data_IF_638729849480
#
_entry.id   IF_638729849480
#
_cell.length_a   1.000
_cell.length_b   1.000
_cell.length_c   1.000
_cell.angle_alpha   90.00
_cell.angle_beta   90.00
_cell.angle_gamma   90.00
#
_symmetry.space_group_name_H-M   'P 1'
#
loop_
_entity.id
_entity.type
_entity.pdbx_description
1 polymer ?
#
# COMPACT_ATOMS: atom_id res chain seq x y z
N UNK A 1 -4.59 12.11 34.64
CA UNK A 1 -4.12 10.31 35.19
C UNK A 1 -2.96 10.03 33.91
N UNK A 2 -2.25 9.13 34.59
CA UNK A 2 -1.11 8.87 34.03
C UNK A 2 -1.34 7.28 33.30
N UNK A 3 -1.23 6.90 32.06
CA UNK A 3 -1.58 5.91 30.94
C UNK A 3 -1.33 4.49 31.76
N UNK A 4 0.00 4.87 32.41
CA UNK A 4 0.58 3.54 33.10
C UNK A 4 -0.34 2.58 33.70
N UNK A 5 -1.00 3.93 35.12
CA UNK A 5 -1.28 3.72 35.96
C UNK A 5 -3.09 3.10 35.80
N UNK A 6 -3.22 3.57 34.50
CA UNK A 6 -4.74 2.98 34.11
C UNK A 6 -4.57 1.90 33.26
N UNK A 7 -3.65 1.63 32.61
CA UNK A 7 -3.42 0.18 32.05
C UNK A 7 -3.20 -0.90 33.19
N UNK A 8 -2.67 -0.85 34.38
CA UNK A 8 -2.49 -1.38 35.65
C UNK A 8 -4.05 -1.53 36.41
N UNK A 9 -4.90 -0.82 36.04
CA UNK A 9 -6.20 -1.45 36.64
C UNK A 9 -6.38 -2.84 36.77
N UNK A 10 -7.14 -3.38 37.42
CA UNK A 10 -7.94 -4.68 37.69
C UNK A 10 -9.06 -4.70 36.38
N UNK A 11 -9.98 -3.74 36.04
CA UNK A 11 -10.56 -3.91 35.10
C UNK A 11 -10.45 -2.97 33.69
N UNK A 12 -9.33 -2.70 33.71
CA UNK A 12 -8.63 -2.37 32.13
C UNK A 12 -7.75 -2.93 32.04
N UNK A 13 -6.99 -3.61 32.67
CA UNK A 13 -5.90 -4.42 31.82
C UNK A 13 -5.86 -6.02 31.17
N UNK A 14 -7.90 -6.95 31.18
CA UNK A 14 -7.64 -7.56 30.23
C UNK A 14 -7.54 -7.21 28.74
N UNK A 15 -8.59 -5.72 28.54
CA UNK A 15 -8.81 -5.10 27.30
C UNK A 15 -7.65 -4.49 26.60
N UNK A 16 -6.30 -4.41 27.47
CA UNK A 16 -5.21 -3.86 26.87
C UNK A 16 -4.50 -4.70 25.74
N UNK A 17 -4.57 -5.75 25.69
CA UNK A 17 -3.95 -6.70 24.86
C UNK A 17 -5.13 -7.22 23.66
N UNK A 18 -6.65 -6.69 23.92
CA UNK A 18 -7.41 -7.49 22.79
C UNK A 18 -7.50 -6.24 21.63
N UNK A 19 -6.22 -6.00 21.31
CA UNK A 19 -6.99 -5.14 19.65
C UNK A 19 -7.86 -5.97 18.66
N UNK A 20 -8.02 -5.22 17.51
CA UNK A 20 -8.23 -5.15 16.52
C UNK A 20 -7.74 -4.20 15.57
N UNK A 21 -6.98 -4.50 14.56
CA UNK A 21 -6.07 -4.14 13.86
C UNK A 21 -6.41 -4.30 12.69
N UNK A 22 -5.77 -4.24 11.27
CA UNK A 22 -5.56 -4.06 10.12
C UNK A 22 -4.22 -3.76 9.55
N UNK A 23 -3.22 -4.38 8.74
CA UNK A 23 -2.20 -3.89 7.92
C UNK A 23 -2.50 -3.35 6.34
N UNK A 24 -1.75 -2.49 6.33
CA UNK A 24 -1.67 -1.72 4.66
C UNK A 24 -0.46 -2.08 4.51
N UNK A 25 -0.04 -2.51 3.00
CA UNK A 25 1.35 -2.76 3.13
C UNK A 25 1.62 -2.41 1.17
N UNK A 26 2.21 -1.27 1.22
CA UNK A 26 2.57 -0.72 -0.55
C UNK A 26 3.69 -1.57 -0.98
N UNK A 27 3.75 -1.47 -2.36
CA UNK A 27 5.11 -1.92 -3.15
C UNK A 27 4.68 -1.88 -4.61
N UNK A 28 5.76 -0.83 -4.74
CA UNK A 28 6.12 -0.65 -6.11
C UNK A 28 6.38 -1.56 -6.82
N UNK A 29 5.42 -1.85 -8.18
CA UNK A 29 5.61 -2.79 -9.71
C UNK A 29 7.15 -1.83 -10.21
N UNK A 30 8.00 -3.11 -10.36
CA UNK A 30 9.14 -3.43 -11.32
C UNK A 30 9.19 -4.08 -12.14
N UNK A 31 10.33 -4.15 -12.87
CA UNK A 31 10.54 -5.11 -14.03
C UNK A 31 11.60 -6.34 -13.20
N UNK A 32 11.90 -7.29 -13.81
CA UNK A 32 12.88 -8.03 -13.25
C UNK A 32 14.13 -7.13 -13.14
N UNK A 33 14.53 -6.37 -13.94
CA UNK A 33 16.10 -5.53 -13.94
C UNK A 33 16.01 -5.13 -12.60
N UNK A 34 14.89 -4.09 -12.07
CA UNK A 34 14.78 -3.43 -11.19
C UNK A 34 14.41 -1.80 -11.42
N UNK A 35 14.06 -1.97 -12.95
CA UNK A 35 12.98 -0.38 -13.41
C UNK A 35 11.49 -0.34 -12.84
N UNK A 36 11.42 0.97 -12.59
CA UNK A 36 9.58 1.17 -12.73
C UNK A 36 9.15 0.59 -13.44
N UNK A 37 7.78 -0.13 -13.61
CA UNK A 37 6.80 -0.88 -14.12
C UNK A 37 6.68 0.30 -15.16
N UNK A 38 5.74 0.71 -16.33
CA UNK A 38 5.14 1.14 -16.76
C UNK A 38 4.08 0.81 -17.55
N UNK A 39 3.89 -0.62 -16.98
CA UNK A 39 1.95 -0.53 -17.14
C UNK A 39 0.90 -0.26 -16.21
N UNK A 40 -0.09 -0.15 -16.78
CA UNK A 40 -1.15 0.60 -15.61
C UNK A 40 -1.30 -0.60 -14.92
N UNK A 41 -2.70 -0.10 -13.74
CA UNK A 41 -2.49 -1.17 -12.49
C UNK A 41 -3.49 -2.25 -13.58
N UNK A 42 -3.40 -2.93 -12.84
CA UNK A 42 -3.98 -4.43 -13.69
C UNK A 42 -5.32 -4.44 -13.50
N UNK A 43 -6.30 -4.27 -14.51
CA UNK A 43 -7.52 -4.53 -14.98
C UNK A 43 -8.34 -6.14 -13.99
N UNK A 44 -7.37 -7.07 -13.59
CA UNK A 44 -8.11 -8.20 -12.89
C UNK A 44 -8.45 -7.82 -11.95
N UNK A 45 -7.71 -7.03 -11.14
CA UNK A 45 -7.78 -6.23 -9.73
C UNK A 45 -9.46 -5.59 -9.37
N UNK A 46 -9.93 -5.43 -10.90
CA UNK A 46 -11.19 -4.25 -10.40
C UNK A 46 -11.23 -3.15 -10.78
N UNK A 47 -11.66 -2.43 -9.71
CA UNK A 47 -11.92 -0.75 -9.64
C UNK A 47 -10.69 -0.44 -9.29
N UNK A 48 -9.62 0.07 -8.72
CA UNK A 48 -8.18 0.30 -7.93
C UNK A 48 -9.01 1.02 -7.16
N UNK A 49 -10.29 2.19 -7.46
CA UNK A 49 -10.79 2.87 -6.02
C UNK A 49 -11.65 2.27 -5.04
N UNK A 50 -12.26 1.30 -5.57
CA UNK A 50 -13.00 0.88 -4.68
C UNK A 50 -12.67 -0.87 -4.08
N UNK A 51 -11.73 -1.19 -4.64
CA UNK A 51 -11.33 -2.79 -4.34
C UNK A 51 -10.82 -2.70 -2.96
N UNK A 52 -11.76 -3.85 -1.99
CA UNK A 52 -11.43 -3.83 -0.75
C UNK A 52 -10.38 -3.74 -0.38
N UNK A 53 -9.14 -5.06 -0.99
CA UNK A 53 -8.00 -5.52 -0.23
C UNK A 53 -6.95 -4.91 -1.44
N UNK A 54 -7.01 -4.48 -2.92
CA UNK A 54 -6.13 -4.41 -3.79
C UNK A 54 -6.44 -3.27 -4.44
N UNK A 55 -5.24 -1.82 -4.06
CA UNK A 55 -5.52 -0.73 -4.29
C UNK A 55 -4.59 0.05 -5.12
N UNK A 56 -4.96 1.00 -5.60
CA UNK A 56 -3.10 2.40 -5.88
C UNK A 56 -3.36 3.33 -5.08
N UNK A 57 -2.19 3.43 -4.22
CA UNK A 57 -1.77 4.42 -4.12
C UNK A 57 -1.58 6.05 -4.45
N UNK A 58 -0.09 6.27 -4.67
CA UNK A 58 0.32 7.46 -5.53
C UNK A 58 0.29 7.31 -6.91
N UNK A 59 1.01 6.55 -7.49
CA UNK A 59 1.20 5.92 -8.81
C UNK A 59 0.70 4.17 -9.07
N UNK A 60 0.42 4.51 -10.63
CA UNK A 60 -0.29 3.68 -11.12
C UNK A 60 0.68 2.51 -11.10
N UNK A 61 1.89 2.14 -10.81
CA UNK A 61 2.64 0.92 -10.64
C UNK A 61 2.40 0.96 -8.83
N UNK A 62 2.24 1.59 -8.02
CA UNK A 62 1.66 1.27 -6.52
C UNK A 62 1.04 0.53 -5.92
N UNK A 63 1.10 -0.96 -5.53
CA UNK A 63 0.02 -1.83 -5.27
C UNK A 63 0.02 -1.30 -3.74
N UNK A 64 -1.50 -1.41 -3.29
CA UNK A 64 -1.01 -1.01 -1.80
C UNK A 64 -2.57 -2.49 -1.51
N UNK A 65 -1.93 -2.91 -0.37
CA UNK A 65 -2.55 -4.44 0.17
C UNK A 65 -3.27 -3.63 1.33
N UNK A 66 -4.19 -3.99 1.64
CA UNK A 66 -4.80 -3.97 2.48
C UNK A 66 -5.68 -5.10 3.15
N UNK A 67 -5.25 -5.76 4.24
CA UNK A 67 -6.27 -6.95 5.20
C UNK A 67 -7.46 -6.18 5.90
N UNK A 68 -8.34 -7.47 6.01
CA UNK A 68 -8.90 -7.72 7.07
C UNK A 68 -8.49 -7.02 8.04
N UNK A 69 -9.82 -6.65 8.61
CA UNK A 69 -9.45 -6.40 10.41
C UNK A 69 -9.28 -7.80 11.13
N UNK A 70 -7.95 -7.73 11.68
CA UNK A 70 -7.77 -8.95 12.30
C UNK A 70 -7.36 -8.97 13.53
N UNK A 71 -7.66 -10.09 15.20
CA UNK A 71 -8.19 -10.29 16.02
C UNK A 71 -6.26 -10.90 16.82
N UNK A 72 -5.51 -11.00 15.79
CA UNK A 72 -4.00 -11.26 15.74
C UNK A 72 -3.37 -11.18 14.80
N UNK A 73 -1.31 -10.83 15.11
CA UNK A 73 -1.01 -10.81 14.82
C UNK A 73 -0.80 -11.81 13.39
N UNK A 74 -0.39 -13.28 14.11
CA UNK A 74 -0.98 -14.16 12.69
C UNK A 74 -2.03 -14.29 11.78
N UNK A 75 -3.19 -13.95 12.67
CA UNK A 75 -4.54 -13.49 11.52
C UNK A 75 -4.23 -12.87 10.55
N UNK A 76 -3.19 -11.60 10.97
CA UNK A 76 -3.30 -10.40 9.88
C UNK A 76 -2.19 -11.18 8.96
N UNK A 77 -1.05 -11.17 9.38
CA UNK A 77 0.08 -11.92 8.02
C UNK A 77 -0.36 -13.46 7.75
N UNK A 78 -1.62 -14.16 7.50
CA UNK A 78 -2.39 -14.63 6.65
C UNK A 78 -3.08 -14.37 5.96
N UNK A 79 -3.78 -12.94 6.23
CA UNK A 79 -4.54 -12.25 5.28
C UNK A 79 -3.99 -11.53 4.20
N UNK A 80 -2.32 -11.20 4.99
CA UNK A 80 -1.62 -10.47 4.23
C UNK A 80 -0.93 -11.12 2.79
N UNK A 81 -0.64 -12.31 3.49
CA UNK A 81 0.55 -13.33 2.38
C UNK A 81 -0.71 -13.75 1.31
N UNK A 82 -2.21 -14.06 1.53
CA UNK A 82 -3.03 -14.77 0.75
C UNK A 82 -3.33 -13.09 -0.72
N UNK A 83 -3.45 -12.42 0.02
CA UNK A 83 -3.22 -11.03 -0.64
C UNK A 83 -2.07 -10.85 -1.54
N UNK A 84 -1.23 -10.77 -1.05
CA UNK A 84 0.30 -10.62 -1.77
C UNK A 84 -0.08 -11.56 -3.00
N UNK A 85 0.05 -12.95 -2.36
CA UNK A 85 0.02 -13.97 -3.36
C UNK A 85 -1.02 -14.01 -4.91
N UNK A 86 -2.24 -13.39 -4.11
CA UNK A 86 -3.30 -13.38 -5.78
C UNK A 86 -2.42 -12.15 -6.22
N UNK A 87 -1.98 -10.54 -5.62
CA UNK A 87 -1.17 -9.90 -6.45
C UNK A 87 -0.18 -9.69 -7.24
N UNK A 88 0.91 -10.81 -6.64
CA UNK A 88 1.59 -11.63 -7.68
C UNK A 88 1.80 -12.16 -8.97
N UNK A 89 0.37 -13.04 -8.55
CA UNK A 89 -0.14 -13.66 -9.55
C UNK A 89 -0.55 -13.09 -10.58
N UNK A 90 -1.12 -12.06 -10.36
CA UNK A 90 -1.71 -11.39 -11.19
C UNK A 90 -1.57 -10.02 -12.09
N UNK A 91 0.13 -9.95 -11.88
CA UNK A 91 0.73 -8.85 -12.35
C UNK A 91 1.16 -9.71 -13.43
N UNK A 92 1.86 -9.27 -14.38
CA UNK A 92 2.40 -9.21 -15.71
C UNK A 92 3.48 -10.26 -15.35
N UNK A 93 3.78 -11.07 -16.04
CA UNK A 93 4.77 -11.69 -15.88
C UNK A 93 6.25 -11.65 -15.50
N UNK A 94 6.71 -10.38 -16.17
CA UNK A 94 8.07 -9.61 -16.63
C UNK A 94 7.67 -8.29 -15.07
N UNK A 95 7.06 -8.56 -14.75
CA UNK A 95 6.84 -7.67 -13.60
C UNK A 95 7.69 -8.25 -12.34
N UNK A 96 7.54 -7.29 -10.90
CA UNK A 96 7.48 -8.20 -9.56
C UNK A 96 7.48 -7.17 -8.66
N UNK A 97 6.75 -7.35 -7.29
CA UNK A 97 6.49 -6.27 -6.60
C UNK A 97 7.96 -6.10 -5.98
N UNK A 98 8.00 -4.75 -5.96
CA UNK A 98 9.29 -4.65 -5.49
C UNK A 98 9.58 -4.96 -3.61
N UNK A 99 10.13 -4.98 -3.27
CA UNK A 99 10.43 -5.70 -2.01
C UNK A 99 10.72 -4.45 -0.96
N UNK A 100 11.83 -3.71 -1.15
CA UNK A 100 12.28 -2.06 -0.46
C UNK A 100 11.25 -1.27 -0.75
N UNK A 101 11.28 -0.40 0.83
CA UNK A 101 10.99 0.92 0.87
C UNK A 101 11.06 1.84 -0.37
N UNK A 102 12.17 2.14 -0.26
CA UNK A 102 12.80 2.78 -1.21
C UNK A 102 12.73 2.53 -2.87
N UNK A 103 11.73 2.92 -3.52
CA UNK A 103 11.70 3.08 -4.92
C UNK A 103 12.99 1.88 -5.92
N UNK A 104 12.21 1.19 -6.95
CA UNK A 104 13.39 0.93 -8.28
C UNK A 104 13.33 1.79 -8.71
N UNK A 105 14.52 1.64 -9.48
CA UNK A 105 15.40 2.83 -10.49
C UNK A 105 13.77 3.15 -11.18
N UNK A 106 14.29 4.54 -10.58
CA UNK A 106 12.93 5.33 -11.55
C UNK A 106 13.53 5.99 -12.68
N UNK A 107 12.44 6.22 -13.78
CA UNK A 107 12.61 7.65 -14.79
C UNK A 107 13.56 8.36 -15.02
N UNK A 108 14.27 9.05 -15.58
CA UNK A 108 15.13 10.10 -15.61
C UNK A 108 13.69 10.98 -15.41
N UNK A 109 12.89 11.34 -16.13
CA UNK A 109 11.94 12.51 -16.64
C UNK A 109 10.98 12.13 -15.28
N UNK A 110 10.05 12.86 -14.82
CA UNK A 110 9.44 13.19 -13.51
C UNK A 110 7.96 12.80 -14.47
N UNK A 111 8.16 13.13 -15.75
CA UNK A 111 6.76 12.94 -16.37
C UNK A 111 6.41 11.48 -16.66
N UNK A 112 7.18 10.88 -16.80
CA UNK A 112 7.07 9.20 -16.97
C UNK A 112 6.58 8.80 -15.79
N UNK A 113 6.32 9.26 -14.79
CA UNK A 113 5.79 8.75 -13.56
C UNK A 113 4.32 9.35 -13.60
N UNK A 114 4.04 8.10 -14.02
CA UNK A 114 2.30 8.14 -13.87
C UNK A 114 1.60 8.47 -12.35
N UNK A 115 1.10 9.23 -12.36
CA UNK A 115 0.00 9.28 -11.00
C UNK A 115 -1.35 8.60 -11.31
N UNK A 116 -1.91 7.54 -9.95
CA UNK A 116 -2.58 6.59 -9.78
C UNK A 116 -4.27 7.53 -10.84
N UNK A 117 -4.83 6.65 -11.63
CA UNK A 117 -5.83 7.13 -11.78
C UNK A 117 -7.26 6.76 -11.06
N UNK A 118 -7.21 7.30 -10.44
CA UNK A 118 -8.71 7.44 -9.57
C UNK A 118 -9.62 7.81 -9.86
N UNK A 119 -10.88 7.16 -9.86
CA UNK A 119 -12.46 8.08 -9.89
C UNK A 119 -12.78 8.82 -9.18
N UNK A 120 -12.30 8.59 -7.57
CA UNK A 120 -12.48 10.02 -6.61
C UNK A 120 -12.12 11.59 -6.88
N UNK A 121 -12.80 12.27 -7.18
CA UNK A 121 -12.22 13.63 -7.71
C UNK A 121 -11.01 14.38 -6.50
N UNK A 122 -11.45 14.17 -4.92
CA UNK A 122 -10.81 14.70 -4.11
C UNK A 122 -9.31 13.82 -3.87
N UNK A 123 -9.66 12.33 -3.96
CA UNK A 123 -8.30 11.74 -4.49
C UNK A 123 -7.52 12.15 -5.94
N UNK A 124 -7.63 12.34 -6.81
CA UNK A 124 -6.93 13.12 -7.85
C UNK A 124 -6.45 14.36 -7.13
N UNK A 125 -7.18 14.94 -6.87
CA UNK A 125 -6.52 16.41 -6.13
C UNK A 125 -5.80 16.01 -5.67
N UNK A 126 -6.02 15.83 -4.69
CA UNK A 126 -4.54 15.66 -3.61
C UNK A 126 -3.72 14.82 -3.89
N UNK A 127 -3.39 13.98 -4.30
CA UNK A 127 -2.04 12.95 -5.40
C UNK A 127 -1.75 14.36 -6.07
N UNK A 128 -2.54 15.08 -6.84
CA UNK A 128 -1.69 16.42 -7.75
C UNK A 128 -1.03 17.22 -7.20
N UNK A 129 -1.89 17.99 -5.65
CA UNK A 129 -1.09 18.59 -4.73
C UNK A 129 0.04 17.86 -4.02
N UNK A 130 0.15 16.71 -3.81
CA UNK A 130 1.34 16.22 -3.37
C UNK A 130 2.44 16.10 -4.38
N UNK A 131 2.24 16.29 -5.92
CA UNK A 131 3.21 16.07 -6.84
C UNK A 131 3.74 17.44 -7.28
N UNK A 132 2.81 18.20 -6.94
CA UNK A 132 3.46 20.17 -7.25
C UNK A 132 4.36 20.56 -6.22
N UNK A 133 3.46 20.24 -4.83
CA UNK A 133 4.26 20.36 -3.56
C UNK A 133 5.76 19.77 -3.53
N UNK A 134 5.20 18.45 -3.63
CA UNK A 134 6.99 17.89 -2.84
C UNK A 134 7.75 17.01 -4.05
N UNK A 135 7.22 16.91 -5.35
CA UNK A 135 7.58 16.31 -6.65
C UNK A 135 7.20 15.04 -6.35
N UNK A 136 6.86 14.28 -7.76
CA UNK A 136 6.23 12.81 -8.11
C UNK A 136 7.07 11.75 -7.27
N UNK A 137 9.15 11.67 -7.29
CA UNK A 137 10.16 11.37 -7.00
C UNK A 137 9.77 10.73 -5.54
N UNK A 138 9.18 12.03 -4.14
CA UNK A 138 9.19 11.83 -2.81
C UNK A 138 8.34 10.71 -2.51
N UNK A 139 7.12 10.67 -3.69
CA UNK A 139 5.69 9.66 -3.29
C UNK A 139 6.20 8.74 -3.81
N UNK A 140 7.21 7.96 -4.03
CA UNK A 140 7.28 6.91 -4.94
C UNK A 140 8.20 5.72 -3.59
N UNK A 141 8.18 5.97 -2.36
CA UNK A 141 8.38 5.46 -1.48
C UNK A 141 7.57 4.36 -0.94
N UNK A 142 7.24 3.18 -0.49
CA UNK A 142 6.38 2.13 -0.18
C UNK A 142 6.89 2.00 1.49
N UNK A 143 5.21 1.78 1.95
CA UNK A 143 5.49 1.53 3.31
C UNK A 143 5.05 0.37 4.25
N UNK A 144 4.76 0.20 5.29
CA UNK A 144 3.74 -0.93 6.09
C UNK A 144 2.98 -0.08 7.12
N UNK A 145 2.03 0.03 7.16
CA UNK A 145 0.33 0.97 7.85
C UNK A 145 0.06 0.15 8.43
#
# INVERSE_FOLDING_TARGET
>A
MNYRELMQKKNVRPYVLMARFGLEKENQRSTREGLLATTDHPTVFGNRSYHPYIQTDFSETQLELITPVANSGTEMLRFLDAIHDVARRSIPEDEMLWPLSMPPQLPTKDEEIKIAKLDQYDAVLYRRYLAKEYGKRKQMVSGID
#
